data_IF_290295552906
#
_entry.id   IF_290295552906
#
_cell.length_a   1.000
_cell.length_b   1.000
_cell.length_c   1.000
_cell.angle_alpha   90.00
_cell.angle_beta   90.00
_cell.angle_gamma   90.00
#
_symmetry.space_group_name_H-M   'P 1'
#
loop_
_entity.id
_entity.type
_entity.pdbx_description
1 polymer ?
#
# COMPACT_ATOMS: atom_id res chain seq x y z
N UNK A 1 -47.53 -34.01 41.38
CA UNK A 1 -47.27 -33.92 40.15
C UNK A 1 -47.66 -32.55 39.92
N UNK A 2 -47.01 -32.12 38.84
CA UNK A 2 -47.56 -30.83 37.65
C UNK A 2 -46.47 -29.42 37.61
N UNK A 3 -45.31 -29.47 38.73
CA UNK A 3 -44.93 -27.79 38.55
C UNK A 3 -43.49 -27.75 38.48
N UNK A 4 -42.71 -29.28 38.46
CA UNK A 4 -41.23 -29.16 38.64
C UNK A 4 -40.65 -29.62 37.30
N UNK A 5 -41.47 -29.74 36.25
CA UNK A 5 -41.09 -30.45 35.14
C UNK A 5 -41.14 -29.03 34.25
N UNK A 6 -41.61 -27.81 34.72
CA UNK A 6 -41.47 -26.70 33.20
C UNK A 6 -40.53 -25.66 33.45
N UNK A 7 -39.59 -26.14 34.55
CA UNK A 7 -38.22 -25.10 34.47
C UNK A 7 -37.11 -25.52 33.63
N UNK A 8 -37.23 -27.11 33.26
CA UNK A 8 -35.65 -27.93 33.05
C UNK A 8 -35.83 -27.43 31.20
N UNK A 9 -37.40 -27.38 30.81
CA UNK A 9 -37.67 -27.28 29.81
C UNK A 9 -36.85 -25.57 29.26
N UNK A 10 -36.35 -24.36 30.11
CA UNK A 10 -36.07 -23.71 29.53
C UNK A 10 -34.72 -23.19 29.28
N UNK A 11 -34.02 -24.60 29.84
CA UNK A 11 -32.00 -24.26 29.51
C UNK A 11 -31.56 -25.06 28.37
N UNK A 12 -32.46 -25.38 27.42
CA UNK A 12 -31.87 -26.44 26.36
C UNK A 12 -31.60 -25.01 24.76
N UNK A 13 -31.96 -24.13 24.61
CA UNK A 13 -32.19 -23.54 23.77
C UNK A 13 -30.97 -21.64 23.95
N UNK A 14 -30.08 -22.54 24.91
CA UNK A 14 -29.01 -21.76 24.25
C UNK A 14 -27.97 -22.53 22.80
N UNK A 15 -28.86 -22.57 22.03
CA UNK A 15 -28.03 -23.18 20.50
C UNK A 15 -27.16 -22.44 20.54
N UNK A 16 -25.70 -22.49 20.68
CA UNK A 16 -25.09 -21.42 19.91
C UNK A 16 -25.25 -21.32 18.75
N UNK A 17 -25.45 -19.98 18.86
CA UNK A 17 -25.57 -19.37 17.45
C UNK A 17 -24.16 -18.96 16.42
N UNK A 18 -23.53 -19.96 16.09
CA UNK A 18 -22.81 -19.69 15.49
C UNK A 18 -22.98 -18.33 14.59
N UNK A 19 -22.00 -17.23 15.27
CA UNK A 19 -22.41 -16.16 14.18
C UNK A 19 -22.19 -16.18 12.40
N UNK A 20 -23.51 -15.47 12.47
CA UNK A 20 -23.59 -15.44 10.38
C UNK A 20 -22.09 -15.82 9.81
N UNK A 21 -21.40 -16.50 8.92
CA UNK A 21 -20.26 -16.13 8.65
C UNK A 21 -20.35 -14.90 7.75
N UNK A 22 -19.11 -14.22 8.37
CA UNK A 22 -19.14 -12.99 8.22
C UNK A 22 -18.89 -12.66 6.03
N UNK A 23 -20.42 -11.77 5.94
CA UNK A 23 -20.31 -11.59 4.89
C UNK A 23 -19.45 -11.04 3.46
N UNK A 24 -19.23 -11.96 2.53
CA UNK A 24 -18.27 -11.32 1.85
C UNK A 24 -18.57 -9.64 1.63
N UNK A 25 -17.72 -8.90 1.27
CA UNK A 25 -17.92 -7.19 1.01
C UNK A 25 -18.23 -7.20 -0.19
N UNK A 26 -19.31 -6.10 -0.99
CA UNK A 26 -19.92 -5.59 -1.92
C UNK A 26 -18.70 -6.29 -2.95
N UNK A 27 -18.61 -6.74 -4.06
CA UNK A 27 -16.78 -6.70 -4.67
C UNK A 27 -17.32 -6.20 -6.08
N UNK A 28 -17.45 -5.44 -6.54
CA UNK A 28 -17.60 -5.06 -8.12
C UNK A 28 -16.15 -5.20 -8.53
N UNK A 29 -15.94 -5.53 -9.96
CA UNK A 29 -15.29 -6.31 -10.62
C UNK A 29 -15.01 -4.50 -12.15
N UNK A 30 -13.68 -4.32 -12.62
CA UNK A 30 -13.88 -3.52 -13.59
C UNK A 30 -12.55 -4.68 -14.61
N UNK A 31 -12.98 -4.98 -15.88
CA UNK A 31 -12.17 -5.35 -16.51
C UNK A 31 -11.14 -4.43 -17.84
N UNK A 32 -9.92 -5.01 -18.01
CA UNK A 32 -9.18 -4.54 -18.97
C UNK A 32 -10.13 -3.43 -19.91
N UNK A 33 -10.81 -4.05 -20.59
CA UNK A 33 -11.83 -3.71 -21.68
C UNK A 33 -12.89 -2.23 -21.25
N UNK A 34 -13.11 -2.21 -19.84
CA UNK A 34 -13.92 -1.10 -19.62
C UNK A 34 -13.07 -0.10 -19.31
N UNK A 35 -12.13 -0.28 -19.00
CA UNK A 35 -11.30 1.27 -18.73
C UNK A 35 -10.22 1.56 -19.90
N UNK A 36 -9.77 0.38 -20.79
CA UNK A 36 -9.33 0.71 -22.04
C UNK A 36 -7.85 0.93 -21.84
N UNK A 37 -7.19 0.12 -20.87
CA UNK A 37 -6.13 -0.12 -19.99
C UNK A 37 -5.54 -1.69 -20.65
N UNK A 38 -4.24 -1.68 -19.68
CA UNK A 38 -3.90 -3.01 -19.53
C UNK A 38 -4.19 -3.62 -18.12
N UNK A 39 -4.12 -4.79 -17.81
CA UNK A 39 -4.40 -5.58 -16.85
C UNK A 39 -3.68 -5.05 -15.76
N UNK A 40 -2.76 -4.98 -15.75
CA UNK A 40 -2.47 -4.06 -14.23
C UNK A 40 -2.39 -2.86 -13.85
N UNK A 41 -2.70 -2.60 -12.68
CA UNK A 41 -2.75 -1.82 -11.91
C UNK A 41 -2.51 -1.51 -10.73
N UNK A 42 -0.99 -0.44 -10.73
CA UNK A 42 0.23 -0.33 -9.80
C UNK A 42 -0.51 0.11 -8.69
N UNK A 43 -1.08 1.32 -8.85
CA UNK A 43 -1.14 2.51 -7.71
C UNK A 43 -2.90 2.86 -7.93
N UNK A 44 -3.21 3.50 -7.03
CA UNK A 44 -4.44 3.46 -6.46
C UNK A 44 -4.75 4.97 -5.75
N UNK A 45 -5.46 6.18 -5.93
CA UNK A 45 -5.72 7.25 -5.09
C UNK A 45 -7.05 7.75 -5.29
N UNK A 46 -7.54 8.57 -4.20
CA UNK A 46 -9.12 9.20 -4.46
C UNK A 46 -8.37 10.61 -4.08
N UNK A 47 -9.26 11.33 -5.34
CA UNK A 47 -9.16 12.97 -5.15
C UNK A 47 -9.95 13.26 -3.58
N UNK A 48 -10.05 14.72 -3.28
CA UNK A 48 -10.96 15.30 -2.44
C UNK A 48 -12.30 15.38 -3.18
N UNK A 49 -12.79 14.92 -4.38
CA UNK A 49 -14.13 14.63 -5.08
C UNK A 49 -14.67 13.30 -5.14
N UNK A 50 -14.09 12.44 -4.54
CA UNK A 50 -14.45 11.13 -4.28
C UNK A 50 -13.93 10.63 -5.63
N UNK A 51 -13.08 11.45 -6.68
CA UNK A 51 -12.29 10.61 -7.96
C UNK A 51 -11.20 9.73 -7.85
N UNK A 52 -11.33 8.65 -8.28
CA UNK A 52 -10.11 7.54 -8.38
C UNK A 52 -9.35 7.47 -9.37
N UNK A 53 -7.94 7.29 -8.92
CA UNK A 53 -7.38 7.57 -10.20
C UNK A 53 -6.27 6.11 -10.04
N UNK A 54 -5.96 5.66 -11.10
CA UNK A 54 -5.32 4.45 -11.05
C UNK A 54 -3.84 4.05 -12.12
N UNK A 55 -2.78 3.84 -11.60
CA UNK A 55 -1.58 3.65 -12.29
C UNK A 55 -1.68 2.54 -13.11
N UNK A 56 -1.59 2.80 -13.94
CA UNK A 56 -1.49 1.76 -15.45
C UNK A 56 -0.37 1.69 -16.18
N UNK A 57 -0.06 0.75 -16.98
CA UNK A 57 0.95 0.97 -18.11
C UNK A 57 0.94 1.02 -19.23
N UNK A 58 -0.45 1.64 -19.82
CA UNK A 58 -1.48 2.63 -20.17
C UNK A 58 -1.80 3.75 -19.93
N UNK A 59 -0.95 4.23 -18.96
CA UNK A 59 -1.21 5.85 -18.72
C UNK A 59 -1.74 5.89 -17.30
N UNK A 60 -2.76 6.94 -17.35
CA UNK A 60 -3.51 7.46 -15.78
C UNK A 60 -5.08 7.46 -15.94
N UNK A 61 -5.18 6.44 -14.99
CA UNK A 61 -6.76 5.70 -15.63
C UNK A 61 -7.56 6.50 -14.34
N UNK A 62 -8.96 7.73 -14.69
CA UNK A 62 -9.49 8.62 -14.06
C UNK A 62 -11.18 7.49 -14.03
N UNK A 63 -11.47 7.74 -12.53
CA UNK A 63 -13.26 6.68 -12.42
C UNK A 63 -13.95 8.08 -11.85
N UNK A 64 -15.09 8.67 -12.45
CA UNK A 64 -15.75 8.98 -11.46
C UNK A 64 -17.35 8.28 -11.00
N UNK A 65 -16.97 6.97 -10.56
CA UNK A 65 -17.80 6.34 -10.23
C UNK A 65 -19.16 5.86 -11.55
N UNK A 66 -19.10 6.20 -12.49
CA UNK A 66 -19.48 5.86 -13.97
C UNK A 66 -18.97 5.56 -14.68
N UNK A 67 -18.56 6.70 -15.51
CA UNK A 67 -17.33 6.90 -16.27
C UNK A 67 -15.77 6.68 -16.48
N UNK A 68 -14.73 6.15 -17.12
CA UNK A 68 -13.60 6.30 -17.05
C UNK A 68 -12.89 6.73 -18.52
N UNK A 69 -12.00 7.46 -18.22
CA UNK A 69 -11.17 8.25 -18.89
C UNK A 69 -9.50 7.95 -18.58
N UNK A 70 -8.98 7.93 -19.56
CA UNK A 70 -7.95 8.10 -19.87
C UNK A 70 -7.08 8.86 -20.34
N UNK A 71 -6.05 9.41 -19.94
CA UNK A 71 -4.66 10.20 -20.15
C UNK A 71 -3.77 9.78 -20.37
N UNK A 72 -2.61 10.39 -21.01
CA UNK A 72 -0.65 10.22 -19.97
C UNK A 72 -0.13 11.58 -19.94
N UNK A 73 1.29 10.78 -19.45
CA UNK A 73 2.09 11.65 -18.74
C UNK A 73 2.77 11.98 -20.10
N UNK A 74 3.55 13.44 -20.05
CA UNK A 74 4.18 13.94 -21.03
C UNK A 74 5.21 12.10 -21.34
N UNK A 75 6.33 11.84 -21.74
CA UNK A 75 6.30 10.67 -21.57
C UNK A 75 5.49 9.26 -22.10
N UNK A 76 4.52 9.08 -21.63
CA UNK A 76 3.13 7.80 -21.81
C UNK A 76 3.66 7.00 -21.38
N UNK A 77 4.56 6.63 -20.14
CA UNK A 77 5.19 5.54 -19.62
C UNK A 77 4.57 4.55 -18.49
N UNK A 78 4.87 3.46 -18.34
CA UNK A 78 4.08 2.73 -17.01
C UNK A 78 3.90 4.00 -15.80
N UNK A 79 2.93 4.16 -15.19
CA UNK A 79 2.40 4.39 -13.73
C UNK A 79 2.60 3.53 -12.64
N UNK A 80 3.81 3.90 -11.97
CA UNK A 80 3.92 2.43 -10.98
C UNK A 80 3.02 3.10 -9.37
N UNK A 81 3.53 4.90 -9.10
CA UNK A 81 2.45 5.28 -7.83
C UNK A 81 2.08 6.81 -8.12
N UNK A 82 1.75 6.77 -6.73
CA UNK A 82 0.74 7.78 -6.55
C UNK A 82 0.87 8.06 -5.00
N UNK A 83 0.57 9.59 -4.76
CA UNK A 83 0.08 9.97 -3.50
C UNK A 83 -0.05 11.22 -3.28
N UNK A 84 -1.39 11.68 -2.53
CA UNK A 84 -2.54 13.05 -2.03
C UNK A 84 -1.62 13.31 -1.25
N UNK A 85 -0.96 15.12 -0.94
CA UNK A 85 -0.60 15.67 -0.32
C UNK A 85 -1.77 16.21 0.80
N UNK A 86 -1.43 17.04 1.49
CA UNK A 86 -2.77 17.74 2.31
C UNK A 86 -3.34 18.69 1.66
N UNK A 87 -3.17 19.39 0.36
CA UNK A 87 -3.41 20.15 0.09
C UNK A 87 -4.56 19.72 -1.08
N UNK A 88 -4.58 18.22 -1.41
CA UNK A 88 -5.00 17.56 -1.90
C UNK A 88 -4.73 17.56 -3.49
N UNK A 89 -3.60 17.39 -3.80
CA UNK A 89 -2.52 17.71 -4.95
C UNK A 89 -2.57 16.09 -4.95
N UNK A 90 -2.79 15.81 -6.38
CA UNK A 90 -1.91 13.91 -6.03
C UNK A 90 -0.83 14.03 -6.70
N UNK A 91 0.44 13.18 -6.44
CA UNK A 91 1.38 13.23 -7.30
C UNK A 91 1.47 11.89 -8.34
N UNK A 92 2.67 11.74 -9.18
CA UNK A 92 2.45 10.88 -9.96
C UNK A 92 4.24 10.40 -9.85
N UNK A 93 4.43 9.11 -10.07
CA UNK A 93 5.82 8.46 -10.69
C UNK A 93 5.51 7.94 -11.14
N UNK A 94 6.66 7.66 -12.58
CA UNK A 94 6.20 6.62 -13.80
C UNK A 94 7.56 6.20 -14.03
N UNK A 95 8.06 5.33 -15.36
CA UNK A 95 9.48 5.23 -15.39
C UNK A 95 10.13 6.59 -16.51
N UNK A 96 11.11 6.90 -15.39
CA UNK A 96 11.99 7.98 -15.62
C UNK A 96 11.22 9.68 -15.86
N UNK A 97 9.84 9.73 -14.87
CA UNK A 97 8.99 10.63 -15.18
C UNK A 97 8.45 10.52 -13.40
N UNK A 98 8.37 12.18 -13.56
CA UNK A 98 7.61 12.33 -11.75
C UNK A 98 6.73 14.20 -11.98
N UNK A 99 5.54 14.15 -11.45
CA UNK A 99 4.45 15.00 -11.87
C UNK A 99 3.48 14.90 -11.11
N UNK A 100 2.41 15.97 -11.19
CA UNK A 100 1.53 15.97 -10.13
C UNK A 100 0.23 15.87 -11.49
N UNK A 101 -1.10 15.68 -10.67
CA UNK A 101 -2.18 15.99 -11.45
C UNK A 101 -2.93 17.55 -11.08
N UNK A 102 -3.06 18.02 -11.68
CA UNK A 102 -3.79 19.46 -12.03
C UNK A 102 -5.48 19.45 -13.28
N UNK A 103 -6.32 20.09 -12.43
CA UNK A 103 -7.09 20.70 -13.23
C UNK A 103 -6.96 21.86 -13.94
N UNK A 104 -7.05 21.94 -15.52
CA UNK A 104 -7.29 23.38 -16.14
C UNK A 104 -7.93 23.99 -15.84
N UNK A 105 -8.61 25.08 -16.56
CA UNK A 105 -9.67 25.91 -16.85
C UNK A 105 -10.94 25.69 -16.83
N UNK A 106 -10.78 24.63 -17.51
CA UNK A 106 -12.17 24.12 -17.70
C UNK A 106 -12.93 22.71 -16.98
N UNK A 107 -11.71 22.42 -15.69
CA UNK A 107 -12.00 21.56 -14.86
C UNK A 107 -11.25 20.18 -15.43
N UNK A 108 -10.77 19.93 -16.43
CA UNK A 108 -9.98 18.88 -16.98
C UNK A 108 -8.69 18.46 -16.23
N UNK A 109 -8.88 17.50 -15.61
CA UNK A 109 -7.53 17.11 -14.93
C UNK A 109 -6.30 16.63 -15.83
N UNK A 110 -5.31 16.76 -16.00
CA UNK A 110 -4.12 16.73 -16.79
C UNK A 110 -2.91 16.47 -16.20
N UNK A 111 -2.10 16.10 -16.31
CA UNK A 111 -0.66 15.77 -15.54
C UNK A 111 0.16 17.37 -15.96
N UNK A 112 0.80 17.46 -14.88
CA UNK A 112 1.98 18.65 -15.01
C UNK A 112 2.95 18.09 -14.65
N UNK A 113 4.18 17.71 -15.44
CA UNK A 113 5.87 17.33 -15.37
C UNK A 113 6.58 18.08 -14.18
N UNK A 114 7.17 17.44 -13.49
CA UNK A 114 7.87 17.89 -12.63
C UNK A 114 9.64 17.67 -13.11
N UNK A 115 9.88 16.97 -14.04
CA UNK A 115 10.83 16.80 -14.59
C UNK A 115 12.27 18.12 -14.82
N UNK A 116 11.78 18.82 -14.93
CA UNK A 116 12.32 20.56 -15.40
C UNK A 116 13.09 20.92 -13.92
N UNK A 117 12.83 20.48 -12.41
CA UNK A 117 13.39 20.12 -11.45
C UNK A 117 14.69 19.31 -11.10
N UNK A 118 14.70 18.00 -12.24
CA UNK A 118 15.57 17.40 -11.98
C UNK A 118 17.16 17.97 -13.08
N UNK A 119 18.02 17.77 -12.64
CA UNK A 119 19.24 17.99 -13.30
C UNK A 119 19.71 16.92 -14.16
N UNK A 120 19.90 17.46 -15.09
CA UNK A 120 20.18 15.98 -16.63
C UNK A 120 21.10 15.11 -15.96
N UNK A 121 22.41 15.09 -15.22
CA UNK A 121 23.08 14.30 -14.60
C UNK A 121 22.03 13.25 -13.68
N UNK A 122 20.92 13.83 -12.86
CA UNK A 122 20.09 12.64 -12.43
C UNK A 122 18.91 12.35 -13.17
N UNK A 123 18.76 12.62 -14.00
CA UNK A 123 17.45 12.61 -15.21
C UNK A 123 16.83 11.40 -15.18
N UNK A 124 17.62 10.15 -15.00
CA UNK A 124 17.79 9.27 -15.32
C UNK A 124 18.00 8.24 -13.82
N UNK A 125 16.36 7.50 -13.54
CA UNK A 125 16.19 6.89 -12.39
C UNK A 125 15.22 6.27 -12.25
N UNK A 126 15.20 5.53 -13.45
CA UNK A 126 14.34 4.37 -13.70
C UNK A 126 13.10 4.09 -13.39
N UNK A 127 12.74 2.75 -12.60
CA UNK A 127 11.18 3.20 -12.06
C UNK A 127 11.02 4.13 -10.92
N UNK A 128 9.91 4.70 -10.58
CA UNK A 128 9.54 4.93 -9.57
C UNK A 128 8.88 4.18 -8.69
N UNK A 129 9.06 3.10 -8.12
CA UNK A 129 8.70 2.50 -7.28
C UNK A 129 7.32 2.68 -6.54
N UNK A 130 7.74 3.86 -5.51
CA UNK A 130 6.64 4.56 -4.60
C UNK A 130 6.88 5.85 -4.65
N UNK A 131 5.98 6.23 -4.13
CA UNK A 131 5.52 7.70 -3.91
C UNK A 131 4.85 8.27 -2.47
N UNK A 132 5.44 8.81 -1.84
CA UNK A 132 5.03 9.50 -0.42
C UNK A 132 4.71 10.57 0.00
N UNK A 133 3.45 11.25 0.35
CA UNK A 133 3.48 12.51 0.39
C UNK A 133 3.51 12.85 2.30
N UNK A 134 4.42 13.81 2.60
CA UNK A 134 3.75 13.88 4.55
C UNK A 134 4.09 15.31 4.49
N UNK A 135 4.56 15.73 5.64
CA UNK A 135 4.26 17.31 5.81
C UNK A 135 5.63 17.77 5.77
N UNK A 136 6.33 17.09 5.34
CA UNK A 136 8.27 17.75 4.39
C UNK A 136 8.03 17.74 3.18
N UNK A 137 6.99 17.48 2.04
CA UNK A 137 6.64 16.92 1.01
C UNK A 137 6.49 15.76 0.16
N UNK A 138 6.50 15.52 -1.22
CA UNK A 138 6.37 14.28 -1.50
C UNK A 138 8.10 13.76 -1.86
N UNK A 139 7.73 12.62 -1.86
CA UNK A 139 9.26 11.38 -1.51
C UNK A 139 8.74 10.28 -3.15
N UNK A 140 9.49 10.25 -4.40
CA UNK A 140 9.30 9.61 -5.14
C UNK A 140 10.70 8.76 -4.96
N UNK A 141 10.11 7.59 -4.49
CA UNK A 141 11.34 6.66 -4.76
C UNK A 141 11.76 5.50 -5.43
N UNK A 142 12.86 5.54 -5.84
CA UNK A 142 13.70 4.97 -6.93
C UNK A 142 14.32 3.89 -6.40
N UNK A 143 14.76 2.51 -6.77
CA UNK A 143 15.94 1.94 -6.70
C UNK A 143 17.59 2.36 -6.53
N UNK A 144 17.49 2.93 -7.05
CA UNK A 144 18.70 4.41 -6.61
C UNK A 144 19.03 5.69 -5.88
N UNK A 145 17.61 6.18 -5.78
CA UNK A 145 17.61 7.18 -5.01
C UNK A 145 16.38 7.70 -4.60
N UNK A 146 16.14 8.65 -3.30
CA UNK A 146 15.10 8.98 -3.27
C UNK A 146 14.74 10.60 -4.15
N UNK A 147 14.06 10.97 -4.79
CA UNK A 147 14.18 12.69 -4.97
C UNK A 147 12.76 12.74 -4.30
N UNK A 148 12.97 13.46 -3.20
CA UNK A 148 12.19 14.67 -2.32
C UNK A 148 12.14 15.99 -2.80
N UNK A 149 10.75 16.32 -3.24
CA UNK A 149 10.61 17.59 -3.76
C UNK A 149 9.78 18.32 -2.51
N UNK A 150 10.04 19.38 -1.57
CA UNK A 150 9.40 20.60 -0.55
C UNK A 150 8.04 20.91 -1.22
N UNK A 151 7.33 21.89 -0.39
CA UNK A 151 6.20 22.56 -0.85
C UNK A 151 6.45 23.88 -1.98
N UNK A 152 7.96 23.93 -1.64
CA UNK A 152 8.85 25.55 -2.51
C UNK A 152 8.71 24.64 -3.65
N UNK A 153 9.31 23.63 -4.11
CA UNK A 153 9.50 22.79 -5.16
C UNK A 153 11.17 22.80 -5.11
N UNK A 154 11.42 22.67 -4.28
CA UNK A 154 13.06 22.50 -3.91
C UNK A 154 13.63 20.82 -3.90
N UNK A 155 14.33 20.55 -5.13
CA UNK A 155 14.83 19.19 -5.12
C UNK A 155 15.74 18.69 -3.94
N UNK A 156 15.78 17.69 -2.88
CA UNK A 156 17.04 16.78 -2.76
C UNK A 156 16.82 15.43 -2.84
N UNK A 157 18.40 14.53 -3.71
CA UNK A 157 18.50 13.34 -3.68
C UNK A 157 18.68 12.58 -2.25
N UNK A 158 18.36 11.58 -1.75
CA UNK A 158 18.97 10.67 -1.11
C UNK A 158 19.04 9.42 -1.09
N UNK A 159 20.75 9.51 -1.89
CA UNK A 159 21.00 8.09 -2.09
C UNK A 159 20.94 6.90 -0.95
N UNK A 160 20.85 5.63 -1.62
CA UNK A 160 21.12 4.27 -0.52
C UNK A 160 22.89 4.35 -0.62
N UNK A 161 22.65 3.33 0.18
CA UNK A 161 24.31 2.43 0.71
C UNK A 161 24.55 1.45 -0.48
N UNK A 162 24.01 0.74 -0.85
CA UNK A 162 23.81 -0.46 -2.30
C UNK A 162 22.77 0.09 -2.99
N UNK A 163 21.06 -0.06 -2.92
CA UNK A 163 20.32 0.14 -3.59
C UNK A 163 19.32 -0.37 -2.72
N UNK A 164 17.91 0.67 -3.27
CA UNK A 164 16.80 0.44 -2.17
C UNK A 164 15.77 -0.36 -3.21
N UNK A 165 14.81 -1.08 -1.89
CA UNK A 165 14.38 -2.49 -2.12
C UNK A 165 12.62 -2.36 -2.21
N UNK A 166 12.38 -2.07 -1.29
CA UNK A 166 10.95 -1.48 -0.81
C UNK A 166 11.03 -0.63 0.23
N UNK A 167 9.69 -0.10 0.39
CA UNK A 167 9.64 1.46 1.25
C UNK A 167 8.77 1.53 1.87
N UNK A 168 8.05 2.43 2.94
CA UNK A 168 7.08 2.39 3.78
C UNK A 168 6.72 3.40 4.67
N UNK A 169 5.79 4.55 4.56
CA UNK A 169 5.57 5.38 5.46
C UNK A 169 4.41 5.21 6.11
N UNK A 170 4.91 5.50 7.31
CA UNK A 170 4.30 5.26 8.76
C UNK A 170 4.76 6.23 9.80
N UNK A 171 3.11 6.33 10.37
CA UNK A 171 3.66 8.10 11.15
C UNK A 171 3.99 9.17 10.86
N UNK A 172 4.04 9.59 9.71
CA UNK A 172 4.40 10.72 8.67
C UNK A 172 6.56 10.03 8.86
N UNK A 173 6.72 9.32 9.15
CA UNK A 173 7.99 8.61 9.10
C UNK A 173 8.03 7.92 7.79
N UNK A 174 9.38 8.08 7.11
CA UNK A 174 9.50 7.29 6.12
C UNK A 174 10.87 6.15 6.47
N UNK A 175 10.41 4.51 5.73
CA UNK A 175 11.12 3.95 6.13
C UNK A 175 11.44 3.03 4.65
N UNK A 176 12.89 2.65 4.59
CA UNK A 176 13.80 1.91 3.15
C UNK A 176 14.19 0.94 3.62
N UNK A 177 14.08 -0.30 2.63
CA UNK A 177 15.08 -1.05 2.76
C UNK A 177 16.24 -1.18 2.19
N UNK A 178 17.64 -1.06 2.77
CA UNK A 178 18.73 -1.17 1.45
C UNK A 178 18.64 -2.91 1.70
N UNK A 179 18.93 -3.09 0.32
CA UNK A 179 19.26 -4.55 0.04
C UNK A 179 20.31 -5.16 0.52
N UNK A 180 21.74 -4.73 1.12
CA UNK A 180 22.43 -5.28 1.94
C UNK A 180 22.38 -4.63 2.80
N UNK A 181 22.31 -3.45 3.38
CA UNK A 181 22.16 -2.75 4.47
C UNK A 181 20.57 -2.54 6.18
N UNK A 182 19.66 -3.49 5.71
CA UNK A 182 18.41 -3.92 5.82
C UNK A 182 18.16 -2.49 5.93
N UNK A 183 16.63 -2.43 6.92
CA UNK A 183 15.91 -1.41 7.41
C UNK A 183 16.27 -0.02 8.08
N UNK A 184 15.91 0.69 7.05
CA UNK A 184 16.48 2.49 7.93
C UNK A 184 15.07 3.54 8.05
N UNK A 185 15.68 4.43 8.57
CA UNK A 185 14.87 5.18 8.34
C UNK A 185 15.24 6.63 8.09
N UNK A 186 14.50 7.40 7.16
CA UNK A 186 15.23 8.97 6.85
C UNK A 186 14.52 9.95 7.77
N UNK A 187 15.53 10.51 8.61
CA UNK A 187 15.34 11.56 9.31
C UNK A 187 16.38 12.72 8.74
N UNK A 188 16.23 14.17 8.81
CA UNK A 188 16.58 14.53 8.46
C UNK A 188 17.45 15.04 7.21
N UNK A 189 17.02 13.94 6.11
CA UNK A 189 17.16 13.99 4.72
C UNK A 189 18.51 12.53 4.72
N UNK A 190 18.85 12.17 5.79
CA UNK A 190 19.73 11.05 6.28
C UNK A 190 18.89 9.62 6.24
N UNK A 191 19.64 8.45 5.74
CA UNK A 191 19.42 7.07 6.32
C UNK A 191 19.81 6.79 7.93
N UNK A 192 19.18 6.55 8.61
CA UNK A 192 19.36 6.22 9.74
C UNK A 192 18.98 4.97 9.94
N UNK A 193 20.01 3.81 10.04
CA UNK A 193 19.79 2.18 10.38
C UNK A 193 18.62 2.08 11.50
N UNK A 194 17.66 1.48 11.11
CA UNK A 194 16.87 1.10 12.42
C UNK A 194 17.26 -0.26 13.38
N UNK A 195 17.17 0.15 14.32
CA UNK A 195 18.06 -0.44 15.50
C UNK A 195 17.48 -2.44 15.29
N UNK A 196 18.19 -3.68 14.90
CA UNK A 196 18.23 -4.73 14.99
C UNK A 196 17.19 -5.10 13.66
N UNK A 197 17.56 -4.43 12.98
CA UNK A 197 17.51 -4.62 11.10
C UNK A 197 18.15 -4.75 10.26
N UNK A 198 19.58 -4.55 10.29
CA UNK A 198 20.74 -4.68 9.94
C UNK A 198 21.06 -5.55 8.93
N UNK A 199 20.37 -7.01 8.50
CA UNK A 199 20.67 -7.80 8.21
C UNK A 199 19.36 -8.54 7.62
N UNK A 200 18.07 -8.07 7.91
CA UNK A 200 16.97 -8.16 7.52
C UNK A 200 16.37 -7.37 6.67
N UNK A 201 16.28 -8.40 5.40
CA UNK A 201 15.86 -7.86 4.17
C UNK A 201 14.59 -8.75 3.39
N UNK A 202 13.37 -7.64 3.16
CA UNK A 202 12.54 -8.44 2.97
C UNK A 202 10.85 -8.16 2.95
N UNK A 203 10.82 -7.17 3.85
CA UNK A 203 9.98 -6.80 3.97
C UNK A 203 8.80 -5.97 3.66
N UNK A 204 7.98 -6.45 3.24
CA UNK A 204 6.23 -5.81 1.80
C UNK A 204 5.80 -5.47 3.08
N UNK A 205 5.32 -4.98 3.89
CA UNK A 205 4.92 -4.40 4.58
C UNK A 205 5.24 -3.29 6.03
N UNK A 206 4.99 -2.26 6.34
CA UNK A 206 5.16 -1.76 8.01
C UNK A 206 3.71 -1.12 8.28
N UNK A 207 2.85 -1.92 9.24
CA UNK A 207 1.21 -0.85 9.08
C UNK A 207 1.60 -0.95 11.24
N UNK A 208 0.91 -0.24 11.54
CA UNK A 208 0.99 0.53 12.69
C UNK A 208 -0.12 -0.35 13.92
N UNK A 209 0.20 -0.31 14.90
CA UNK A 209 -0.89 -0.75 15.85
C UNK A 209 -1.50 0.63 16.92
N UNK A 210 -2.18 0.31 17.73
CA UNK A 210 -2.12 1.78 18.86
C UNK A 210 -1.41 1.45 19.80
N UNK A 211 -0.22 0.57 19.43
CA UNK A 211 0.80 1.54 21.41
C UNK A 211 2.03 1.53 20.73
N UNK A 212 2.34 2.14 19.51
CA UNK A 212 3.41 2.08 19.06
C UNK A 212 4.29 1.13 18.87
N UNK A 213 3.75 -0.19 18.35
CA UNK A 213 4.19 -1.33 18.09
C UNK A 213 3.90 -1.43 16.58
N UNK A 214 5.33 -1.91 15.77
CA UNK A 214 4.75 -2.19 14.11
C UNK A 214 4.69 -3.59 14.23
N UNK A 215 3.50 -3.56 12.76
CA UNK A 215 3.47 -4.98 12.21
C UNK A 215 4.15 -4.98 10.65
N UNK A 216 5.33 -5.71 11.08
CA UNK A 216 5.95 -6.18 9.82
C UNK A 216 5.84 -7.18 8.89
N UNK A 217 5.05 -7.13 7.53
CA UNK A 217 5.15 -8.34 6.72
C UNK A 217 6.29 -8.32 6.12
N UNK A 218 6.63 -9.85 6.33
CA UNK A 218 8.15 -10.70 5.46
C UNK A 218 7.92 -11.49 4.78
N UNK A 219 8.52 -11.39 3.34
CA UNK A 219 8.17 -12.45 2.68
C UNK A 219 8.57 -13.97 2.91
N UNK A 220 9.53 -13.75 4.08
CA UNK A 220 10.75 -15.43 4.41
C UNK A 220 9.98 -15.58 6.04
N UNK A 221 9.78 -14.43 6.52
CA UNK A 221 9.67 -14.81 8.10
C UNK A 221 7.82 -14.52 8.61
N UNK A 222 6.91 -14.21 7.23
CA UNK A 222 5.80 -13.93 7.81
C UNK A 222 5.61 -12.54 8.58
N UNK A 223 4.83 -12.54 9.92
CA UNK A 223 4.55 -11.57 10.23
C UNK A 223 5.68 -11.10 12.01
N UNK A 224 6.20 -10.35 11.53
CA UNK A 224 6.94 -9.83 12.58
C UNK A 224 6.94 -8.43 13.71
N UNK A 225 6.64 -8.21 14.40
CA UNK A 225 5.96 -7.66 15.87
C UNK A 225 7.64 -7.13 15.88
N UNK A 226 7.95 -5.35 15.91
CA UNK A 226 9.31 -4.59 16.74
C UNK A 226 8.09 -3.51 17.18
N UNK A 227 8.76 -2.51 18.09
CA UNK A 227 9.23 -1.04 18.08
C UNK A 227 10.19 -0.66 17.95
N UNK A 228 10.44 0.62 18.54
CA UNK A 228 11.62 1.42 18.93
C UNK A 228 12.89 0.38 19.53
N UNK A 229 12.10 0.29 20.84
CA UNK A 229 12.49 -0.49 21.80
C UNK A 229 12.74 -2.00 21.82
N UNK A 230 11.65 -2.51 21.48
CA UNK A 230 11.45 -3.95 21.07
C UNK A 230 12.36 -4.69 19.67
N UNK A 231 13.41 -5.32 20.07
CA UNK A 231 13.63 -6.31 18.52
C UNK A 231 13.00 -6.92 17.71
N UNK A 232 13.13 -7.38 16.81
CA UNK A 232 12.19 -7.90 15.67
C UNK A 232 11.44 -9.15 16.11
N UNK A 233 10.51 -9.70 16.94
CA UNK A 233 10.01 -11.00 17.46
C UNK A 233 8.97 -11.30 16.58
N UNK A 234 9.17 -12.90 15.74
CA UNK A 234 7.80 -13.35 15.23
C UNK A 234 7.35 -14.32 16.25
N UNK A 235 5.76 -13.47 15.64
CA UNK A 235 4.47 -13.72 16.66
C UNK A 235 3.58 -14.88 16.37
N UNK A 236 3.39 -15.22 14.86
CA UNK A 236 2.16 -15.50 14.47
C UNK A 236 2.24 -16.52 13.72
N UNK A 237 1.70 -17.52 13.72
CA UNK A 237 1.63 -19.12 13.17
C UNK A 237 0.78 -19.10 12.08
N UNK A 238 -0.67 -19.08 12.27
CA UNK A 238 -1.22 -18.84 10.61
C UNK A 238 -0.83 -17.85 10.05
N UNK A 239 -0.30 -17.07 9.98
CA UNK A 239 -0.18 -16.24 8.73
C UNK A 239 1.09 -16.84 7.94
N UNK A 240 1.97 -17.21 8.80
CA UNK A 240 3.06 -18.15 8.32
C UNK A 240 3.05 -19.27 7.43
N UNK A 241 1.68 -20.03 7.52
CA UNK A 241 1.11 -20.64 6.10
C UNK A 241 0.90 -19.94 5.01
N UNK A 242 0.76 -18.46 5.30
CA UNK A 242 0.70 -18.08 3.62
C UNK A 242 1.75 -17.32 2.88
N UNK A 243 2.34 -17.91 3.55
CA UNK A 243 4.14 -16.90 3.06
C UNK A 243 4.09 -17.25 1.64
N UNK A 244 3.61 -18.42 1.24
CA UNK A 244 4.00 -19.13 0.17
C UNK A 244 3.55 -18.19 -1.19
N UNK A 245 2.05 -17.56 -0.88
CA UNK A 245 1.27 -16.72 -1.80
C UNK A 245 2.14 -15.45 -2.01
N UNK A 246 3.28 -15.02 -1.56
CA UNK A 246 4.44 -14.03 -2.54
C UNK A 246 3.21 -12.86 -1.88
N UNK A 247 3.50 -12.38 -0.52
CA UNK A 247 3.17 -10.84 0.16
C UNK A 247 3.65 -9.72 -0.31
N UNK A 248 2.52 -8.88 -0.66
CA UNK A 248 3.09 -7.82 -1.90
C UNK A 248 2.79 -6.68 -0.99
N UNK A 249 2.10 -6.18 -0.66
CA UNK A 249 1.43 -4.72 0.20
C UNK A 249 0.53 -5.35 1.27
N UNK A 250 0.75 -4.30 2.01
CA UNK A 250 -0.15 -3.71 3.55
C UNK A 250 -0.81 -2.79 3.57
N UNK A 251 -2.14 -2.93 4.14
CA UNK A 251 -2.74 -1.60 4.57
C UNK A 251 -3.11 -1.34 6.41
N UNK A 252 -3.38 -1.12 6.86
CA UNK A 252 -4.45 -0.80 8.26
C UNK A 252 -5.83 -0.65 7.40
N UNK A 253 -6.65 -1.00 8.06
CA UNK A 253 -8.23 -0.88 7.70
C UNK A 253 -8.70 -0.06 8.92
N UNK A 254 -9.93 0.43 8.14
CA UNK A 254 -10.84 1.48 9.01
C UNK A 254 -11.29 0.82 10.49
N UNK A 255 -11.63 -0.74 10.63
CA UNK A 255 -11.64 -1.20 11.67
C UNK A 255 -10.85 -2.26 12.06
N UNK A 256 -9.71 -1.37 12.19
CA UNK A 256 -8.50 -2.03 13.01
C UNK A 256 -7.94 -3.32 12.93
N UNK A 257 -8.57 -4.16 11.47
CA UNK A 257 -8.07 -4.96 11.10
C UNK A 257 -6.80 -4.36 10.12
N UNK A 258 -6.38 -5.56 9.35
CA UNK A 258 -5.49 -5.54 8.77
C UNK A 258 -5.58 -6.09 7.22
N UNK A 259 -4.76 -5.72 6.03
CA UNK A 259 -5.24 -6.66 4.47
C UNK A 259 -3.43 -6.74 3.77
N UNK A 260 -3.40 -7.82 3.39
CA UNK A 260 -2.40 -8.08 2.75
C UNK A 260 -2.77 -8.32 1.54
N UNK A 261 -2.23 -7.60 0.61
CA UNK A 261 -2.65 -8.22 -1.02
C UNK A 261 -1.03 -9.24 -1.33
N UNK A 262 -1.54 -10.27 -1.89
CA UNK A 262 -0.68 -11.32 -2.45
C UNK A 262 -0.83 -11.31 -3.73
N UNK A 263 0.47 -12.10 -4.65
CA UNK A 263 0.99 -12.49 -6.08
C UNK A 263 -0.24 -13.33 -6.21
N UNK A 264 -0.15 -14.36 -5.25
CA UNK A 264 -0.91 -16.06 -5.89
C UNK A 264 -2.18 -16.23 -4.98
N UNK A 265 -2.64 -15.80 -4.05
CA UNK A 265 -4.07 -15.80 -3.44
C UNK A 265 -4.72 -14.91 -2.64
N UNK A 266 -5.11 -13.38 -3.70
CA UNK A 266 -5.77 -12.54 -3.59
C UNK A 266 -5.11 -11.46 -2.73
N UNK A 267 -6.33 -11.43 -1.48
CA UNK A 267 -6.86 -10.27 -0.48
C UNK A 267 -6.64 -11.31 1.38
N UNK A 268 -6.11 -11.03 2.11
CA UNK A 268 -6.02 -11.89 3.26
C UNK A 268 -6.06 -10.84 4.42
N UNK A 269 -7.24 -10.90 5.20
CA UNK A 269 -7.75 -10.32 5.71
C UNK A 269 -7.59 -10.28 7.24
N UNK A 270 -6.86 -9.93 8.45
CA UNK A 270 -6.53 -10.87 9.78
C UNK A 270 -6.39 -9.58 11.22
N UNK A 271 -6.48 -9.52 12.21
CA UNK A 271 -6.87 -9.03 13.46
C UNK A 271 -5.50 -8.72 13.88
N UNK A 272 -5.66 -7.79 14.94
CA UNK A 272 -4.20 -7.27 15.57
C UNK A 272 -3.41 -8.67 16.15
N UNK A 273 -4.34 -9.90 16.28
CA UNK A 273 -3.32 -10.83 16.94
C UNK A 273 -3.02 -11.95 16.04
N UNK A 274 -2.92 -11.82 14.28
CA UNK A 274 -2.79 -12.07 13.23
C UNK A 274 -3.63 -13.43 12.80
N UNK A 275 -4.77 -13.27 13.49
CA UNK A 275 -6.48 -14.03 13.44
C UNK A 275 -6.51 -13.96 12.26
N UNK A 276 -6.89 -15.04 11.15
CA UNK A 276 -7.30 -14.72 9.79
C UNK A 276 -8.81 -14.37 10.21
N UNK A 277 -9.65 -13.38 9.39
CA UNK A 277 -10.64 -13.07 9.68
C UNK A 277 -11.51 -13.56 8.01
N UNK A 278 -10.68 -13.30 7.04
CA UNK A 278 -11.46 -13.51 6.21
C UNK A 278 -10.21 -13.31 4.33
N UNK A 279 -10.45 -14.53 3.51
CA UNK A 279 -9.90 -14.65 2.16
C UNK A 279 -10.24 -13.56 1.58
N UNK A 280 -10.10 -13.41 0.16
CA UNK A 280 -10.66 -12.40 -0.69
C UNK A 280 -9.71 -12.49 -2.05
N UNK A 281 -10.60 -13.59 -2.93
CA UNK A 281 -9.89 -14.35 -4.26
C UNK A 281 -10.60 -14.38 -4.98
N UNK A 282 -10.41 -15.18 -6.36
CA UNK A 282 -10.84 -15.66 -7.44
C UNK A 282 -12.24 -16.11 -7.45
N UNK A 283 -12.36 -17.40 -6.38
CA UNK A 283 -12.98 -18.23 -5.80
C UNK A 283 -14.22 -17.67 -5.42
N UNK A 284 -14.16 -16.12 -4.67
CA UNK A 284 -15.24 -15.78 -3.61
C UNK A 284 -15.62 -14.03 -4.02
N UNK A 285 -14.95 -13.94 -5.51
CA UNK A 285 -15.10 -12.31 -5.61
C UNK A 285 -14.17 -11.75 -6.99
N UNK A 286 -12.68 -11.71 -6.50
CA UNK A 286 -12.11 -11.13 -7.76
C UNK A 286 -11.79 -11.55 -9.04
N UNK A 287 -11.43 -10.67 -9.99
CA UNK A 287 -11.18 -11.18 -10.92
C UNK A 287 -9.57 -12.30 -11.54
N UNK A 288 -9.36 -12.13 -10.24
CA UNK A 288 -7.92 -12.79 -10.65
C UNK A 288 -7.03 -12.47 -8.62
N UNK A 289 -6.12 -13.36 -8.29
CA UNK A 289 -5.49 -13.76 -7.50
C UNK A 289 -4.38 -12.83 -7.00
N UNK A 290 -3.89 -12.06 -8.21
CA UNK A 290 -2.64 -11.56 -8.19
C UNK A 290 -2.93 -9.38 -8.11
N UNK A 291 -3.15 -9.39 -6.67
CA UNK A 291 -3.44 -7.93 -5.73
C UNK A 291 -1.94 -7.04 -6.19
N UNK A 292 -2.12 -5.98 -7.10
CA UNK A 292 -0.84 -5.10 -6.42
C UNK A 292 -1.10 -3.78 -5.97
N UNK A 293 -2.15 -3.16 -5.07
CA UNK A 293 -2.45 -2.71 -4.59
C UNK A 293 -3.75 -2.99 -3.78
N UNK A 294 -3.57 -1.73 -2.51
CA UNK A 294 -4.51 -1.97 -1.78
C UNK A 294 -5.02 -0.37 -1.59
#
# INVERSE_FOLDING_TARGET
MKLSILIILTFITLSQLFSQNQGFPFIRNYTPSEYHGYSQNWAAEQDNRGVMYFGNGKGILEYNGKNWRRFFTSKGTTILSMCKDNNGRIFIGAENEIGYLKADSTGLVNFVSLDYLIPEKENDFSYVWQSYCNNEGVFFVTSEKIIKIDEHFKVKFIKPFTTFFTSFMVNNQLFIQDSQKGLHKIINDSLVQYNGWEKLVDLRAILTTNNNLYIGISSSKGVIYFSETKLPEQQIAELNSYKNLKFYKGIKLYNNNYAIATMLGGIIIFDKNGKIIQEINLENGLIGNSVYSL
#
